data_IF_381007853197
#
_entry.id   IF_381007853197
#
_cell.length_a   1.000
_cell.length_b   1.000
_cell.length_c   1.000
_cell.angle_alpha   90.00
_cell.angle_beta   90.00
_cell.angle_gamma   90.00
#
_symmetry.space_group_name_H-M   'P 1'
#
loop_
_entity.id
_entity.type
_entity.pdbx_description
1 polymer ?
#
# COMPACT_ATOMS: atom_id res chain seq x y z
N UNK A 1 -10.49 -11.78 -2.78
CA UNK A 1 -10.58 -10.58 -2.61
C UNK A 1 -10.67 -10.06 -4.58
N UNK A 2 -11.71 -9.46 -4.58
CA UNK A 2 -12.08 -8.82 -5.82
C UNK A 2 -10.64 -7.60 -6.46
N UNK A 3 -11.40 -6.87 -7.35
CA UNK A 3 -10.32 -6.41 -8.41
C UNK A 3 -10.72 -4.90 -7.35
N UNK A 4 -11.87 -4.53 -6.68
CA UNK A 4 -11.81 -3.14 -6.18
C UNK A 4 -11.41 -3.37 -4.53
N UNK A 5 -11.69 -4.43 -3.68
CA UNK A 5 -11.01 -4.93 -2.61
C UNK A 5 -9.55 -4.40 -2.09
N UNK A 6 -9.12 -5.09 -3.13
CA UNK A 6 -7.49 -4.82 -3.41
C UNK A 6 -6.94 -3.42 -3.93
N UNK A 7 -8.08 -2.66 -4.41
CA UNK A 7 -7.78 -0.68 -4.55
C UNK A 7 -7.81 -0.24 -3.35
N UNK A 8 -9.03 -0.45 -2.71
CA UNK A 8 -9.54 -0.38 -1.56
C UNK A 8 -8.52 -0.97 -0.53
N UNK A 9 -7.63 -1.88 -0.45
CA UNK A 9 -6.60 -2.24 0.58
C UNK A 9 -5.36 -1.48 0.35
N UNK A 10 -5.06 -0.80 -0.84
CA UNK A 10 -3.83 0.11 -1.52
C UNK A 10 -4.31 1.35 -0.88
N UNK A 11 -5.47 1.92 -1.22
CA UNK A 11 -5.92 3.09 -0.66
C UNK A 11 -5.60 3.35 0.77
N UNK A 12 -6.11 2.44 1.86
CA UNK A 12 -5.95 2.31 3.33
C UNK A 12 -4.75 2.01 3.50
N UNK A 13 -3.49 1.89 3.08
CA UNK A 13 -2.28 1.18 3.13
C UNK A 13 -1.47 2.82 2.96
N UNK A 14 -1.75 3.38 2.30
CA UNK A 14 -1.46 5.04 2.14
C UNK A 14 -2.13 5.86 2.64
N UNK A 15 -3.23 6.12 3.20
CA UNK A 15 -3.73 6.58 3.77
C UNK A 15 -3.64 6.78 5.20
N UNK A 16 -3.66 5.60 5.60
CA UNK A 16 -2.77 5.09 6.70
C UNK A 16 -1.06 5.47 6.97
N UNK A 17 -0.57 5.47 5.93
CA UNK A 17 0.62 5.27 6.08
C UNK A 17 1.70 6.78 6.39
N UNK A 18 0.93 8.03 5.34
CA UNK A 18 1.56 9.28 6.18
C UNK A 18 1.14 9.98 7.76
N UNK A 19 -0.13 9.45 8.62
CA UNK A 19 0.14 9.83 9.59
C UNK A 19 1.02 8.70 10.14
N UNK A 20 0.98 8.02 10.12
CA UNK A 20 2.52 6.93 10.87
C UNK A 20 3.52 7.60 10.71
N UNK A 21 4.22 7.75 9.67
CA UNK A 21 5.39 8.27 9.66
C UNK A 21 5.23 9.42 10.00
N UNK A 22 4.24 10.77 10.32
CA UNK A 22 4.17 11.61 11.02
C UNK A 22 4.63 11.44 12.18
N UNK A 23 3.41 10.69 12.64
CA UNK A 23 3.70 10.53 14.20
C UNK A 23 4.91 9.89 14.56
N UNK A 24 5.48 8.73 13.48
CA UNK A 24 6.68 7.76 14.27
C UNK A 24 7.58 8.51 14.44
N UNK A 25 8.03 10.23 13.10
CA UNK A 25 9.01 11.13 13.30
C UNK A 25 8.95 11.69 14.62
N UNK A 26 8.04 12.58 14.88
CA UNK A 26 7.67 13.39 15.58
C UNK A 26 8.35 12.79 17.21
N UNK A 27 7.41 11.39 17.58
CA UNK A 27 7.74 11.00 18.59
C UNK A 27 9.42 9.93 18.82
N UNK A 28 9.85 10.27 17.64
CA UNK A 28 11.41 9.50 18.13
C UNK A 28 11.11 8.06 17.85
N UNK A 29 9.73 7.15 17.71
CA UNK A 29 9.49 6.15 17.68
C UNK A 29 9.90 5.48 16.06
N UNK A 30 10.86 5.10 16.40
CA UNK A 30 12.01 4.45 14.60
C UNK A 30 10.96 3.27 13.65
N UNK A 31 10.46 2.34 15.09
CA UNK A 31 9.32 1.46 13.74
C UNK A 31 8.29 1.86 13.50
N UNK A 32 7.54 3.02 14.07
CA UNK A 32 6.70 3.35 14.11
C UNK A 32 6.46 4.26 12.52
N UNK A 33 7.39 5.11 12.30
CA UNK A 33 7.52 5.39 10.60
C UNK A 33 8.33 5.04 9.38
N UNK A 34 8.83 3.69 9.97
CA UNK A 34 9.13 2.60 9.32
C UNK A 34 7.78 1.67 8.50
N UNK A 35 7.27 1.49 9.72
CA UNK A 35 5.89 0.26 9.35
C UNK A 35 5.15 1.10 8.59
N UNK A 36 4.89 2.75 8.54
CA UNK A 36 4.58 3.68 7.80
C UNK A 36 4.93 3.70 6.10
N UNK A 37 6.45 3.85 6.43
CA UNK A 37 7.06 3.34 5.18
C UNK A 37 6.82 1.90 4.31
N UNK A 38 6.80 0.88 5.13
CA UNK A 38 6.33 -0.12 4.88
C UNK A 38 5.21 -0.38 3.78
N UNK A 39 3.85 0.38 4.72
CA UNK A 39 2.77 0.18 4.37
C UNK A 39 2.43 1.24 2.65
N UNK A 40 2.92 2.51 2.75
CA UNK A 40 3.29 3.34 1.48
C UNK A 40 3.85 2.13 0.47
N UNK A 41 4.80 1.19 0.67
CA UNK A 41 5.61 1.13 -0.42
C UNK A 41 4.64 0.22 -0.86
N UNK A 42 4.34 -1.12 0.00
CA UNK A 42 3.02 -2.19 -0.47
C UNK A 42 1.85 -1.52 -0.46
N UNK A 43 1.24 -0.57 -0.63
CA UNK A 43 -0.05 0.18 -1.00
C UNK A 43 0.24 0.69 -2.22
N UNK A 44 1.41 1.17 -2.67
CA UNK A 44 1.84 1.86 -4.14
C UNK A 44 2.12 0.67 -4.74
N UNK A 45 2.78 -0.40 -4.63
CA UNK A 45 2.91 -1.87 -5.76
C UNK A 45 1.27 -2.53 -5.25
N UNK A 46 0.44 -2.14 -5.00
CA UNK A 46 -0.56 -3.31 -5.33
C UNK A 46 -1.44 -2.75 -6.83
N UNK A 47 -1.34 -1.39 -6.83
CA UNK A 47 -1.93 -1.06 -8.38
C UNK A 47 -1.16 -1.67 -10.11
N UNK A 48 -0.01 -1.49 -9.91
CA UNK A 48 1.02 -1.52 -10.72
C UNK A 48 0.85 -3.40 -10.86
N UNK A 49 0.38 -3.99 -9.58
CA UNK A 49 0.76 -5.58 -9.68
C UNK A 49 -0.81 -6.00 -10.09
N UNK A 50 -1.64 -5.49 -9.61
CA UNK A 50 -2.99 -5.70 -10.12
C UNK A 50 -3.04 -5.43 -11.96
N UNK A 51 -2.44 -4.27 -12.15
CA UNK A 51 -2.74 -4.24 -14.07
C UNK A 51 -1.62 -5.21 -14.18
N UNK A 52 -0.35 -5.72 -14.02
CA UNK A 52 0.38 -6.55 -14.98
C UNK A 52 0.45 -8.22 -14.50
N UNK A 53 -0.55 -8.29 -13.33
CA UNK A 53 -0.75 -9.71 -12.96
C UNK A 53 -2.44 -10.11 -13.10
N UNK A 54 -3.10 -9.29 -13.63
CA UNK A 54 -4.31 -9.89 -14.08
C UNK A 54 -3.63 -10.02 -15.65
N UNK A 55 -3.24 -11.46 -15.73
CA UNK A 55 -3.59 -12.18 -16.56
C UNK A 55 -5.21 -11.91 -17.96
N UNK A 56 -5.21 -11.41 -18.48
CA UNK A 56 -6.32 -11.28 -19.63
C UNK A 56 -6.44 -12.57 -19.78
N UNK A 57 -7.25 -13.78 -19.54
CA UNK A 57 -7.64 -14.71 -19.68
C UNK A 57 -7.62 -15.48 -21.04
N UNK A 58 -8.15 -14.36 -21.94
CA UNK A 58 -8.50 -14.05 -23.88
C UNK A 58 -6.89 -13.62 -24.37
N UNK A 59 -5.88 -13.54 -23.89
CA UNK A 59 -4.73 -13.23 -24.20
C UNK A 59 -3.92 -13.87 -24.99
N UNK A 60 -4.09 -14.83 -25.60
CA UNK A 60 -3.62 -15.85 -26.98
C UNK A 60 -4.58 -16.59 -27.61
#
# INVERSE_FOLDING_TARGET
MGVLDRFTLAFVLMALSLPLISYGASAGVAALWAVGLAMLAIGGLIPPAVRFTAADPDAL
#
